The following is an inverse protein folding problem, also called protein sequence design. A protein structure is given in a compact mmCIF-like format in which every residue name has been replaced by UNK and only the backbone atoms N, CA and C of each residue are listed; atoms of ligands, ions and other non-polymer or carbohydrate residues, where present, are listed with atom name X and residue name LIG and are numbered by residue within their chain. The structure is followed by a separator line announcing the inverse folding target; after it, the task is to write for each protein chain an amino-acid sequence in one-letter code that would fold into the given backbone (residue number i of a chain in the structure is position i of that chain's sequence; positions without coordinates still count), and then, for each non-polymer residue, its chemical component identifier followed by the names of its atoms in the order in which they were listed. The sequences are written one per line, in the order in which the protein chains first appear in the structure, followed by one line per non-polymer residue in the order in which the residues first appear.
data_IF_166181117507
#
_entry.id   IF_166181117507
#
_cell.length_a   1.000
_cell.length_b   1.000
_cell.length_c   1.000
_cell.angle_alpha   90.00
_cell.angle_beta   90.00
_cell.angle_gamma   90.00
#
_symmetry.space_group_name_H-M   'P 1'
#
loop_
_entity.id
_entity.type
_entity.pdbx_description
1 polymer ?
#
# COMPACT_ATOMS: atom_id res chain seq x y z
N UNK A 1 1.71 -2.47 -8.93
CA UNK A 1 1.49 -0.70 -8.66
C UNK A 1 0.08 -0.28 -9.09
N UNK A 2 -0.66 0.48 -8.62
CA UNK A 2 -1.96 1.09 -9.03
C UNK A 2 -2.17 2.43 -8.13
N UNK A 3 -2.36 3.29 -9.51
CA UNK A 3 -2.61 4.43 -8.84
C UNK A 3 -3.86 5.23 -9.29
N UNK A 4 -4.13 6.15 -8.04
CA UNK A 4 -5.18 7.51 -8.49
C UNK A 4 -4.73 8.60 -7.97
N UNK A 5 -4.80 9.49 -9.44
CA UNK A 5 -4.16 10.61 -9.38
C UNK A 5 -2.05 10.42 -8.78
N UNK A 6 -1.83 11.01 -7.63
CA UNK A 6 -0.42 11.01 -7.32
C UNK A 6 -0.32 10.38 -6.47
N UNK A 7 -2.03 9.29 -5.17
CA UNK A 7 -1.68 8.43 -4.67
C UNK A 7 -1.69 6.88 -5.40
N UNK A 8 -0.44 6.19 -4.63
CA UNK A 8 -0.09 5.13 -4.84
C UNK A 8 -0.18 3.62 -4.53
N UNK A 9 -0.60 2.59 -4.86
CA UNK A 9 -0.29 1.46 -4.13
C UNK A 9 -0.01 0.48 -4.19
N UNK A 10 1.07 -0.17 -3.48
CA UNK A 10 1.60 -1.32 -3.27
C UNK A 10 1.57 -2.24 -2.64
N UNK A 11 1.52 -3.40 -2.93
CA UNK A 11 1.14 -4.67 -2.46
C UNK A 11 3.08 -5.43 -2.09
N UNK A 12 2.69 -5.33 -0.49
CA UNK A 12 3.82 -6.27 -0.29
C UNK A 12 3.43 -7.33 0.35
N UNK A 13 3.93 -8.24 0.53
CA UNK A 13 4.38 -9.88 1.34
C UNK A 13 3.39 -9.59 2.41
N UNK A 14 3.63 -8.59 3.50
CA UNK A 14 2.77 -8.88 4.63
C UNK A 14 1.98 -7.33 4.53
N UNK A 15 2.26 -6.79 3.86
CA UNK A 15 1.22 -5.26 4.16
C UNK A 15 1.14 -4.73 2.74
N UNK A 16 -0.07 -4.15 2.82
CA UNK A 16 -0.57 -3.24 1.57
C UNK A 16 -0.44 -1.69 1.62
N UNK A 17 1.03 -1.26 1.29
CA UNK A 17 1.77 0.13 0.75
C UNK A 17 0.79 1.28 0.48
N UNK A 18 0.35 2.30 0.71
CA UNK A 18 -0.23 3.95 0.11
C UNK A 18 0.60 4.78 0.01
N UNK A 19 0.99 5.42 -0.90
CA UNK A 19 1.70 6.40 -0.77
C UNK A 19 1.60 7.63 -1.90
N UNK A 20 1.75 8.87 -1.29
CA UNK A 20 1.45 10.57 -1.85
C UNK A 20 0.17 10.95 -1.47
N UNK A 21 -0.71 11.38 -2.14
CA UNK A 21 -1.64 12.31 -2.08
C UNK A 21 -2.83 11.96 -3.37
N UNK A 22 -3.92 12.37 -2.88
CA UNK A 22 -5.25 12.63 -3.85
C UNK A 22 -6.19 13.71 -3.45
N UNK A 23 -6.03 14.74 -4.08
CA UNK A 23 -7.33 15.86 -3.93
C UNK A 23 -8.70 15.81 -4.29
N UNK A 24 -9.58 15.36 -3.70
CA UNK A 24 -10.89 15.01 -4.26
C UNK A 24 -11.58 16.64 -4.81
N UNK A 25 -11.94 16.86 -5.73
CA UNK A 25 -12.66 18.35 -5.79
C UNK A 25 -13.99 17.75 -5.79
N UNK A 26 -14.72 18.91 -5.88
CA UNK A 26 -16.32 18.83 -5.35
C UNK A 26 -17.21 19.38 -6.79
N UNK A 27 -16.33 17.89 -7.92
CA UNK A 27 -16.75 18.33 -8.77
C UNK A 27 -17.39 16.63 -9.58
N UNK A 28 -17.88 16.28 -10.39
CA UNK A 28 -17.95 14.99 -11.17
C UNK A 28 -16.57 14.05 -11.37
N UNK A 29 -15.64 14.81 -11.26
CA UNK A 29 -14.15 14.59 -11.92
C UNK A 29 -13.58 14.03 -9.96
N UNK A 30 -13.68 14.61 -9.06
CA UNK A 30 -13.79 14.21 -7.93
C UNK A 30 -14.50 13.42 -7.24
N UNK A 31 -16.31 13.07 -8.14
CA UNK A 31 -16.96 11.93 -7.15
C UNK A 31 -16.10 10.95 -8.00
N UNK A 32 -15.88 10.98 -9.52
CA UNK A 32 -15.15 9.17 -9.81
C UNK A 32 -14.10 9.00 -9.17
N UNK A 33 -13.23 10.34 -9.00
CA UNK A 33 -12.15 9.56 -8.43
C UNK A 33 -12.19 9.16 -6.82
N UNK A 34 -13.43 9.68 -6.21
CA UNK A 34 -13.89 9.09 -4.81
C UNK A 34 -14.67 7.49 -5.05
N UNK A 35 -15.04 7.37 -5.92
CA UNK A 35 -15.81 5.91 -6.42
C UNK A 35 -14.67 5.13 -6.33
N UNK A 36 -13.27 5.64 -7.20
CA UNK A 36 -12.68 4.52 -7.57
C UNK A 36 -11.86 4.36 -6.39
N UNK A 37 -11.31 5.54 -5.43
CA UNK A 37 -10.99 5.04 -4.03
C UNK A 37 -11.85 3.88 -3.52
N UNK A 38 -12.82 4.27 -3.57
CA UNK A 38 -13.40 3.48 -2.41
C UNK A 38 -13.83 1.86 -3.05
N UNK A 39 -14.01 1.53 -4.30
CA UNK A 39 -13.56 0.43 -4.60
C UNK A 39 -12.40 -0.28 -4.82
N UNK A 40 -11.43 0.69 -4.87
CA UNK A 40 -10.19 -0.17 -4.65
C UNK A 40 -9.78 -0.48 -3.07
N UNK A 41 -10.45 0.50 -2.25
CA UNK A 41 -9.84 -0.40 -0.93
C UNK A 41 -11.07 -1.41 -0.40
N UNK A 42 -12.32 -1.49 -0.94
CA UNK A 42 -13.45 -2.39 -1.04
C UNK A 42 -12.92 -4.06 -1.65
N UNK A 43 -11.95 -3.61 -2.41
CA UNK A 43 -11.21 -5.02 -3.04
C UNK A 43 -9.94 -5.35 -2.30
N UNK A 44 -9.19 -4.48 -1.56
CA UNK A 44 -8.43 -5.39 -0.43
C UNK A 44 -8.51 -5.31 0.28
N UNK A 45 -9.59 -5.21 1.03
CA UNK A 45 -10.54 -5.39 2.25
C UNK A 45 -11.01 -6.97 1.68
N UNK A 46 -11.33 -7.14 0.76
CA UNK A 46 -12.49 -8.38 0.29
C UNK A 46 -11.25 -9.79 -0.08
N UNK A 47 -10.12 -9.10 -0.92
CA UNK A 47 -8.96 -10.02 -0.93
C UNK A 47 -8.46 -10.54 0.78
N UNK A 48 -7.98 -9.36 1.96
CA UNK A 48 -7.71 -9.62 3.24
C UNK A 48 -8.59 -10.37 4.09
N UNK A 49 -9.82 -10.06 3.78
CA UNK A 49 -11.05 -11.01 4.33
C UNK A 49 -10.96 -12.72 3.58
N UNK A 50 -10.14 -12.94 2.73
CA UNK A 50 -10.67 -14.00 2.01
C UNK A 50 -9.42 -14.99 2.56
N UNK A 51 -8.19 -14.27 3.22
CA UNK A 51 -7.05 -14.84 3.85
C UNK A 51 -7.17 -15.33 5.01
N UNK A 52 -6.85 -16.15 5.62
CA UNK A 52 -5.93 -16.63 7.06
C UNK A 52 -5.14 -15.78 7.72
N UNK A 53 -5.36 -15.11 7.94
CA UNK A 53 -4.66 -12.98 8.37
C UNK A 53 -4.05 -13.71 10.23
N UNK A 54 -2.67 -13.22 10.30
CA UNK A 54 -2.26 -13.67 11.79
C UNK A 54 -2.73 -12.36 12.20
N UNK A 55 -3.22 -12.65 13.46
CA UNK A 55 -3.55 -11.51 14.49
C UNK A 55 -2.73 -10.48 14.97
N UNK A 56 -1.29 -10.37 14.63
CA UNK A 56 -0.11 -9.25 14.52
C UNK A 56 0.68 -10.00 13.17
N UNK A 57 1.08 -8.94 12.49
CA UNK A 57 1.95 -9.11 11.49
C UNK A 57 3.23 -9.08 12.24
N UNK A 58 4.31 -10.08 12.42
CA UNK A 58 5.18 -9.70 13.41
C UNK A 58 6.29 -8.93 12.30
N UNK A 59 6.73 -7.60 13.32
CA UNK A 59 7.44 -6.67 12.84
C UNK A 59 8.70 -7.71 12.85
N UNK A 60 9.56 -8.08 11.47
CA UNK A 60 10.85 -8.44 11.51
C UNK A 60 11.69 -7.42 12.36
N UNK A 61 12.40 -8.06 13.18
CA UNK A 61 13.68 -7.07 14.00
C UNK A 61 14.58 -7.39 12.70
N UNK A 62 14.74 -5.64 12.24
CA UNK A 62 15.99 -5.34 11.15
C UNK A 62 16.83 -6.03 12.05
N UNK A 63 17.18 -7.30 10.88
CA UNK A 63 18.29 -7.73 11.57
C UNK A 63 19.40 -6.76 10.82
N UNK A 64 20.05 -7.10 12.40
CA UNK A 64 21.54 -5.59 12.49
C UNK A 64 22.04 -5.86 11.40
N UNK A 65 22.59 -4.82 10.67
CA UNK A 65 22.89 -4.69 9.04
C UNK A 65 24.08 -5.17 9.21
N UNK A 66 24.40 -6.51 8.29
CA UNK A 66 25.86 -6.67 8.20
C UNK A 66 26.70 -6.33 7.73
N UNK A 67 27.64 -5.55 7.92
CA UNK A 67 28.54 -4.60 7.63
C UNK A 67 29.46 -5.36 6.40
N UNK A 68 29.16 -5.30 5.65
CA UNK A 68 30.13 -5.96 4.27
C UNK A 68 31.06 -5.09 4.10
N UNK A 69 32.26 -5.57 3.44
CA UNK A 69 33.54 -4.71 2.95
C UNK A 69 33.13 -4.14 1.78
N UNK A 70 33.03 -2.53 1.58
CA UNK A 70 33.22 -2.04 0.07
C UNK A 70 33.88 -2.68 -0.50
N UNK A 71 33.17 -3.36 -2.12
CA UNK A 71 33.74 -3.78 -2.76
C UNK A 71 34.80 -2.73 -3.93
N UNK A 72 34.38 -1.60 -3.52
CA UNK A 72 35.43 -0.24 -4.12
C UNK A 72 36.21 0.59 -3.91
N UNK A 73 36.34 0.54 -2.38
CA UNK A 73 37.39 0.44 -1.57
C UNK A 73 39.17 0.30 -2.02
#
# INVERSE_FOLDING_TARGET
MRTIGALSFENGTDRIALHGSLDLTRDRTGLAQARLLQQTLDAIVRALEGEDLPEAVAEAPEAAPKSVPNPFA
#
